data_IF_806599056057
#
_entry.id   IF_806599056057
#
_cell.length_a   1.000
_cell.length_b   1.000
_cell.length_c   1.000
_cell.angle_alpha   90.00
_cell.angle_beta   90.00
_cell.angle_gamma   90.00
#
_symmetry.space_group_name_H-M   'P 1'
#
loop_
_entity.id
_entity.type
_entity.pdbx_description
1 polymer ?
#
# COMPACT_ATOMS: atom_id res chain seq x y z
N UNK A 1 -32.47 -19.64 8.81
CA UNK A 1 -33.11 -18.46 8.05
C UNK A 1 -31.53 -17.46 8.08
N UNK A 2 -31.07 -17.89 6.38
CA UNK A 2 -30.78 -18.88 5.48
C UNK A 2 -29.93 -17.50 4.18
N UNK A 3 -28.27 -17.88 4.23
CA UNK A 3 -27.64 -17.46 3.22
C UNK A 3 -27.97 -15.96 2.37
N UNK A 4 -29.19 -15.35 2.81
CA UNK A 4 -30.26 -14.50 1.70
C UNK A 4 -30.11 -12.87 1.77
N UNK A 5 -29.06 -12.85 2.43
CA UNK A 5 -28.27 -11.29 2.39
C UNK A 5 -26.23 -11.30 1.88
N UNK A 6 -26.48 -11.84 0.94
CA UNK A 6 -26.88 -11.26 -0.60
C UNK A 6 -27.05 -9.92 -0.91
N UNK A 7 -26.92 -8.69 0.26
CA UNK A 7 -26.72 -7.66 0.48
C UNK A 7 -25.17 -7.14 0.32
N UNK A 8 -24.68 -6.24 -0.96
CA UNK A 8 -25.21 -6.05 -2.15
C UNK A 8 -23.98 -5.30 -2.99
N UNK A 9 -22.88 -5.48 -2.95
CA UNK A 9 -21.75 -5.09 -3.46
C UNK A 9 -20.69 -5.82 -2.93
N UNK A 10 -20.37 -7.14 -3.16
CA UNK A 10 -18.94 -7.95 -3.16
C UNK A 10 -18.20 -7.24 -4.15
N UNK A 11 -17.67 -5.98 -3.63
CA UNK A 11 -17.06 -5.81 -4.34
C UNK A 11 -15.36 -6.30 -4.46
N UNK A 12 -15.34 -7.23 -5.74
CA UNK A 12 -14.41 -7.92 -6.23
C UNK A 12 -12.90 -7.37 -6.18
N UNK A 13 -12.60 -6.33 -5.30
CA UNK A 13 -11.01 -5.56 -5.56
C UNK A 13 -9.54 -6.58 -5.78
N UNK A 14 -9.62 -7.08 -6.88
CA UNK A 14 -8.94 -7.99 -6.71
C UNK A 14 -7.50 -7.32 -6.64
N UNK A 15 -6.84 -7.17 -5.53
CA UNK A 15 -5.87 -6.47 -5.22
C UNK A 15 -4.03 -6.93 -5.62
N UNK A 16 -3.49 -6.62 -5.95
CA UNK A 16 -2.03 -7.30 -6.65
C UNK A 16 -1.16 -6.03 -6.10
N UNK A 17 -0.05 -6.58 -5.18
CA UNK A 17 0.93 -6.07 -4.50
C UNK A 17 2.28 -6.72 -5.12
N UNK A 18 2.85 -5.80 -5.89
CA UNK A 18 4.42 -6.33 -6.75
C UNK A 18 5.65 -6.13 -6.21
N UNK A 19 6.08 -6.88 -5.17
CA UNK A 19 7.31 -6.64 -3.74
C UNK A 19 6.91 -7.35 -2.32
N UNK A 20 8.25 -7.79 -1.75
CA UNK A 20 7.64 -8.70 -0.48
C UNK A 20 8.27 -7.12 0.74
N UNK A 21 9.01 -6.16 0.48
CA UNK A 21 9.51 -5.25 2.18
C UNK A 21 8.27 -4.62 1.81
N UNK A 22 7.24 -3.81 0.72
CA UNK A 22 6.29 -3.17 0.62
C UNK A 22 4.71 -3.89 1.22
N UNK A 23 5.07 -4.71 0.52
CA UNK A 23 3.61 -5.93 -0.16
C UNK A 23 3.43 -6.68 1.21
N UNK A 24 3.98 -7.04 2.05
CA UNK A 24 3.91 -7.59 3.06
C UNK A 24 2.70 -7.71 4.16
N UNK A 25 3.39 -6.01 5.14
CA UNK A 25 2.76 -5.59 5.72
C UNK A 25 1.46 -4.86 4.89
N UNK A 26 1.34 -4.41 3.99
CA UNK A 26 0.36 -3.62 3.09
C UNK A 26 -1.02 -5.13 3.05
N UNK A 27 -0.25 -6.44 2.24
CA UNK A 27 -1.64 -7.28 2.27
C UNK A 27 -2.10 -7.24 3.21
N UNK A 28 -1.69 -7.66 4.53
CA UNK A 28 -2.11 -8.18 5.76
C UNK A 28 -2.89 -6.91 6.05
N UNK A 29 -3.26 -5.72 6.09
CA UNK A 29 -3.62 -4.49 6.42
C UNK A 29 -5.09 -4.56 5.23
N UNK A 30 -5.00 -5.13 4.10
CA UNK A 30 -5.77 -5.09 3.18
C UNK A 30 -6.44 -6.33 3.42
N UNK A 31 -6.09 -7.58 3.89
CA UNK A 31 -6.45 -8.38 4.21
C UNK A 31 -7.39 -8.18 5.44
N UNK A 32 -6.99 -7.41 6.12
CA UNK A 32 -7.95 -7.16 7.39
C UNK A 32 -9.15 -6.15 6.67
N UNK A 33 -9.24 -5.66 5.78
CA UNK A 33 -9.99 -4.41 5.10
C UNK A 33 -11.00 -5.83 3.93
N UNK A 34 -11.06 -6.95 4.18
CA UNK A 34 -11.49 -8.08 3.71
C UNK A 34 -10.86 -7.76 2.08
N UNK A 35 -10.18 -7.22 1.60
CA UNK A 35 -10.03 -7.43 0.62
C UNK A 35 -9.29 -8.53 -0.40
N UNK A 36 -9.72 -8.61 -1.37
CA UNK A 36 -8.76 -10.39 -2.19
C UNK A 36 -6.96 -9.92 -2.77
N UNK A 37 -6.35 -10.51 -1.86
CA UNK A 37 -4.80 -10.27 -2.38
C UNK A 37 -4.09 -10.72 -2.69
N UNK A 38 -3.50 -10.27 -3.69
CA UNK A 38 -2.56 -11.73 -4.62
C UNK A 38 -1.12 -10.88 -4.32
N UNK A 39 0.19 -11.61 -3.81
CA UNK A 39 1.03 -10.87 -3.70
C UNK A 39 2.08 -11.28 -4.97
N UNK A 40 2.84 -10.36 -5.83
CA UNK A 40 4.05 -11.27 -6.90
C UNK A 40 5.37 -10.59 -6.31
N UNK A 41 6.24 -11.54 -6.73
CA UNK A 41 8.08 -11.24 -6.93
C UNK A 41 8.36 -11.66 -7.70
N UNK A 42 9.81 -11.00 -7.86
CA UNK A 42 10.77 -11.35 -8.69
C UNK A 42 10.62 -12.90 -9.58
N UNK A 43 9.97 -13.91 -8.97
CA UNK A 43 9.79 -15.23 -9.57
C UNK A 43 8.43 -15.82 -9.60
N UNK A 44 7.97 -14.56 -9.88
CA UNK A 44 6.04 -14.81 -10.51
C UNK A 44 6.29 -15.16 -11.67
N UNK A 45 6.02 -16.23 -12.38
CA UNK A 45 5.64 -16.77 -13.83
C UNK A 45 4.45 -15.86 -14.02
N UNK A 46 4.43 -15.47 -15.36
CA UNK A 46 3.19 -15.13 -15.95
C UNK A 46 3.03 -13.66 -15.06
N UNK A 47 3.67 -12.91 -14.85
CA UNK A 47 3.11 -11.73 -14.02
C UNK A 47 1.92 -11.00 -14.81
N UNK A 48 1.87 -10.68 -16.13
CA UNK A 48 1.24 -9.81 -16.82
C UNK A 48 -0.19 -10.38 -16.44
N UNK A 49 -0.21 -11.75 -16.25
CA UNK A 49 -2.14 -12.42 -16.28
C UNK A 49 -2.46 -12.03 -14.53
N UNK A 50 -1.61 -11.82 -13.83
CA UNK A 50 -1.92 -11.01 -12.43
C UNK A 50 -2.01 -9.97 -12.13
N UNK A 51 -1.60 -8.91 -13.02
CA UNK A 51 -1.29 -7.46 -12.93
C UNK A 51 -2.85 -6.95 -13.66
N UNK A 52 -3.07 -7.78 -14.71
CA UNK A 52 -3.90 -7.57 -15.50
C UNK A 52 -5.59 -7.90 -15.12
N UNK A 53 -5.44 -8.98 -13.90
CA UNK A 53 -6.72 -9.02 -13.00
C UNK A 53 -7.06 -8.49 -11.95
N UNK A 54 -6.18 -7.22 -11.66
CA UNK A 54 -6.05 -6.32 -10.64
C UNK A 54 -7.14 -4.91 -10.71
N UNK A 55 -8.48 -4.98 -10.26
CA UNK A 55 -9.31 -3.45 -10.07
C UNK A 55 -8.50 -2.65 -9.41
N UNK A 56 -6.82 -2.88 -8.30
CA UNK A 56 -6.03 -1.97 -7.86
C UNK A 56 -4.80 -2.58 -7.55
N UNK A 57 -3.96 -2.11 -8.81
CA UNK A 57 -2.37 -2.57 -8.68
C UNK A 57 -1.05 -1.89 -8.11
N UNK A 58 -0.75 -2.25 -6.89
CA UNK A 58 0.51 -1.60 -5.77
C UNK A 58 2.12 -2.12 -6.49
N UNK A 59 2.55 -1.06 -7.34
CA UNK A 59 3.64 -1.59 -7.70
C UNK A 59 4.77 -1.17 -6.83
N UNK A 60 5.65 -1.88 -6.56
CA UNK A 60 6.60 -1.43 -5.75
C UNK A 60 7.80 -2.18 -5.69
N UNK A 61 8.51 -2.70 -7.40
CA UNK A 61 9.25 -3.36 -7.86
C UNK A 61 10.50 -2.59 -7.61
N UNK A 62 10.85 -1.19 -7.99
CA UNK A 62 11.76 -0.94 -7.41
C UNK A 62 12.34 -0.85 -9.09
N UNK A 63 12.18 -1.06 -10.26
CA UNK A 63 12.46 -0.84 -11.67
C UNK A 63 12.13 -0.07 -12.44
N UNK A 64 12.49 1.05 -12.63
CA UNK A 64 11.83 1.89 -14.26
C UNK A 64 11.06 1.54 -14.79
N UNK A 65 9.95 1.94 -14.74
CA UNK A 65 9.01 1.66 -15.86
C UNK A 65 8.41 -0.19 -16.33
N UNK A 66 8.57 -0.21 -15.26
CA UNK A 66 8.85 -2.01 -15.74
C UNK A 66 7.13 -2.38 -16.17
N UNK A 67 6.25 -1.79 -15.32
CA UNK A 67 4.97 -1.64 -15.32
C UNK A 67 4.05 -1.33 -16.85
N UNK A 68 3.82 -1.71 -17.97
CA UNK A 68 3.07 -0.98 -19.13
C UNK A 68 1.82 -1.29 -18.85
N UNK A 69 1.23 -0.44 -20.17
CA UNK A 69 0.13 -0.15 -20.50
C UNK A 69 -1.13 -1.45 -20.50
N UNK A 70 0.05 -2.45 -21.15
CA UNK A 70 -0.61 -3.81 -21.43
C UNK A 70 -0.89 -4.61 -20.16
N UNK A 71 -0.19 -4.70 -18.99
CA UNK A 71 -0.69 -5.08 -17.88
C UNK A 71 -1.25 -4.72 -16.77
N UNK A 72 -2.11 -3.58 -17.69
CA UNK A 72 -3.11 -2.72 -16.44
C UNK A 72 -4.44 -2.94 -17.10
N UNK A 73 -5.67 -3.58 -16.20
CA UNK A 73 -6.45 -3.80 -16.20
C UNK A 73 -7.07 -2.07 -16.51
N UNK A 74 -8.05 -1.44 -17.91
CA UNK A 74 -8.73 -0.97 -17.94
C UNK A 74 -9.46 -0.20 -16.92
N UNK A 75 -9.67 0.86 -16.75
CA UNK A 75 -10.35 1.60 -15.37
C UNK A 75 -9.45 1.44 -14.17
N UNK A 76 -8.31 0.50 -13.89
CA UNK A 76 -7.97 0.18 -12.22
C UNK A 76 -7.00 1.23 -11.54
N UNK A 77 -7.15 1.15 -10.79
CA UNK A 77 -6.53 2.63 -9.43
C UNK A 77 -4.97 1.52 -9.45
N UNK A 78 -4.36 2.83 -9.86
CA UNK A 78 -2.67 2.14 -9.87
C UNK A 78 -1.89 2.85 -8.80
N UNK A 79 -0.91 2.65 -7.86
CA UNK A 79 -0.70 2.90 -7.08
C UNK A 79 1.31 3.05 -6.97
N UNK A 80 2.08 3.65 -7.52
CA UNK A 80 3.54 3.68 -8.06
C UNK A 80 3.72 4.22 -6.59
N UNK A 81 4.18 3.47 -5.99
CA UNK A 81 5.77 3.41 -4.32
C UNK A 81 7.49 3.27 -5.24
N UNK A 82 7.23 3.07 -6.44
CA UNK A 82 8.86 2.92 -7.35
C UNK A 82 9.49 4.74 -6.80
N UNK A 83 10.48 4.32 -6.95
CA UNK A 83 11.43 5.81 -6.47
C UNK A 83 12.68 5.16 -7.18
N UNK A 84 13.00 5.42 -8.94
CA UNK A 84 14.09 5.29 -9.70
C UNK A 84 14.36 6.28 -9.92
N UNK A 85 16.09 6.51 -10.20
CA UNK A 85 16.44 7.60 -11.20
C UNK A 85 16.72 6.93 -12.52
N UNK A 86 16.19 7.69 -13.30
CA UNK A 86 16.28 7.71 -14.61
C UNK A 86 17.69 7.83 -15.25
N UNK A 87 17.86 7.26 -16.67
CA UNK A 87 19.07 7.59 -17.30
C UNK A 87 19.43 8.85 -17.65
N UNK A 88 18.45 10.01 -17.88
CA UNK A 88 18.93 11.06 -18.01
C UNK A 88 18.71 12.14 -17.07
N UNK A 89 18.44 11.38 -15.94
CA UNK A 89 18.64 12.16 -14.62
C UNK A 89 17.03 12.40 -14.40
N UNK A 90 16.53 12.40 -12.89
CA UNK A 90 15.44 12.96 -12.46
C UNK A 90 15.01 11.67 -12.04
N UNK A 91 14.00 11.68 -11.08
CA UNK A 91 13.10 10.24 -10.25
C UNK A 91 11.55 9.75 -10.99
N UNK A 92 11.75 8.91 -11.50
CA UNK A 92 10.66 8.03 -12.29
C UNK A 92 10.30 6.96 -11.55
N UNK A 93 9.15 6.49 -11.41
CA UNK A 93 8.55 5.31 -10.22
C UNK A 93 8.50 3.89 -11.50
N UNK A 94 7.86 3.20 -10.86
CA UNK A 94 7.58 1.44 -11.43
C UNK A 94 7.26 1.37 -12.36
N UNK A 95 6.25 2.11 -12.69
CA UNK A 95 4.84 2.18 -13.63
C UNK A 95 5.29 3.59 -14.69
N UNK A 96 5.34 2.61 -16.40
CA UNK A 96 4.85 3.77 -17.07
C UNK A 96 4.19 4.75 -17.13
N UNK A 97 4.56 5.96 -16.61
CA UNK A 97 3.14 7.04 -16.14
C UNK A 97 2.04 7.53 -17.51
N UNK A 98 2.75 7.38 -18.58
CA UNK A 98 2.64 8.47 -20.10
C UNK A 98 1.91 7.33 -20.40
N UNK A 99 1.86 5.86 -20.89
CA UNK A 99 1.63 4.99 -21.28
C UNK A 99 -0.20 4.65 -20.11
N UNK A 100 -0.01 4.30 -19.17
CA UNK A 100 -0.61 3.56 -17.75
C UNK A 100 -1.50 4.71 -17.79
N UNK A 101 -1.32 5.90 -17.64
CA UNK A 101 -2.42 6.74 -17.35
C UNK A 101 -3.18 6.73 -18.46
N UNK A 102 -3.46 6.35 -19.66
CA UNK A 102 -4.11 6.16 -20.62
C UNK A 102 -5.64 5.30 -20.71
N UNK A 103 -4.93 3.91 -19.76
CA UNK A 103 -5.48 2.95 -19.41
C UNK A 103 -6.21 2.91 -18.11
N UNK A 104 -5.16 3.50 -16.72
CA UNK A 104 -5.67 3.41 -15.43
C UNK A 104 -7.06 4.39 -15.38
N UNK A 105 -7.79 3.87 -14.40
CA UNK A 105 -8.64 5.18 -14.04
C UNK A 105 -8.12 6.04 -12.91
N UNK A 106 -7.15 5.61 -12.46
CA UNK A 106 -6.41 6.67 -11.57
C UNK A 106 -5.20 6.28 -11.56
N UNK A 107 -4.16 7.11 -11.32
CA UNK A 107 -2.19 6.90 -11.36
C UNK A 107 -1.76 7.81 -10.39
N UNK A 108 -1.40 7.46 -9.16
CA UNK A 108 -0.25 8.18 -8.87
C UNK A 108 0.94 9.01 -9.36
N UNK A 109 1.23 10.02 -8.95
CA UNK A 109 2.47 10.44 -10.02
C UNK A 109 3.51 9.73 -9.11
N UNK A 110 4.83 9.90 -9.71
CA UNK A 110 6.08 9.76 -9.60
C UNK A 110 7.04 10.49 -9.96
N UNK A 111 7.66 11.96 -9.83
CA UNK A 111 7.48 11.78 -8.03
C UNK A 111 6.78 12.81 -7.46
N UNK A 112 6.01 12.89 -6.00
CA UNK A 112 4.94 13.57 -5.89
C UNK A 112 3.43 12.63 -5.35
N UNK A 113 3.70 11.66 -5.90
CA UNK A 113 2.76 10.36 -4.63
C UNK A 113 2.87 9.74 -3.83
N UNK A 114 3.33 8.97 -3.83
CA UNK A 114 3.36 7.82 -2.41
C UNK A 114 4.29 8.48 -1.14
N UNK A 115 5.32 8.88 -2.01
CA UNK A 115 7.09 9.33 -1.24
C UNK A 115 6.53 10.21 0.07
N UNK A 116 5.61 11.31 -0.04
CA UNK A 116 5.69 12.39 0.77
C UNK A 116 4.61 11.72 1.72
N UNK A 117 3.53 10.83 1.80
CA UNK A 117 2.84 10.15 2.73
C UNK A 117 3.75 9.51 3.53
N UNK A 118 4.54 8.71 3.29
CA UNK A 118 5.69 7.74 3.67
C UNK A 118 6.42 8.42 4.85
N UNK A 119 6.81 9.85 4.76
CA UNK A 119 7.39 10.91 5.77
C UNK A 119 6.04 11.14 6.57
N UNK A 120 4.82 11.29 6.22
CA UNK A 120 4.23 11.97 7.23
C UNK A 120 3.63 11.03 7.98
N UNK A 121 3.62 10.17 7.49
CA UNK A 121 3.12 8.91 8.23
C UNK A 121 3.95 8.06 9.19
N UNK A 122 5.64 7.86 8.53
CA UNK A 122 6.52 7.81 9.78
C UNK A 122 6.71 8.97 11.16
N UNK A 123 6.58 9.89 10.86
CA UNK A 123 6.31 11.12 11.92
C UNK A 123 5.10 11.00 12.55
N UNK A 124 4.14 10.74 11.98
CA UNK A 124 2.58 9.99 12.96
C UNK A 124 3.47 8.98 13.69
N UNK A 125 3.58 8.32 13.03
CA UNK A 125 4.20 6.92 14.19
C UNK A 125 4.91 7.24 15.28
N UNK A 126 5.89 8.53 15.04
CA UNK A 126 6.45 8.99 16.16
C UNK A 126 6.48 9.51 17.18
N UNK A 127 5.13 10.69 16.88
CA UNK A 127 4.35 11.18 17.89
C UNK A 127 3.62 10.51 18.73
N UNK A 128 3.10 9.59 17.99
CA UNK A 128 2.25 8.39 18.87
C UNK A 128 2.96 7.88 19.62
N UNK A 129 3.99 7.04 19.35
CA UNK A 129 4.85 6.53 20.24
C UNK A 129 5.24 7.26 21.25
N UNK A 130 5.01 8.44 21.04
CA UNK A 130 6.23 9.89 21.97
C UNK A 130 4.79 9.46 23.09
N UNK A 131 3.69 9.89 22.81
CA UNK A 131 2.33 9.90 23.37
C UNK A 131 1.98 9.05 24.21
N UNK A 132 2.07 7.70 23.84
CA UNK A 132 1.73 6.33 24.71
C UNK A 132 2.92 6.10 25.51
N UNK A 133 4.06 6.28 25.45
CA UNK A 133 5.60 6.62 26.61
C UNK A 133 4.97 7.02 27.78
N UNK A 134 4.48 8.39 27.50
CA UNK A 134 3.93 9.25 28.68
C UNK A 134 2.84 8.93 29.42
N UNK A 135 1.84 8.44 28.55
CA UNK A 135 0.57 8.01 29.00
C UNK A 135 0.48 6.93 29.95
N UNK A 136 1.73 6.07 29.79
CA UNK A 136 2.33 5.09 31.07
C UNK A 136 2.69 4.99 31.52
N UNK A 137 4.43 6.16 31.83
CA UNK A 137 4.81 6.78 33.25
C UNK A 137 3.57 7.69 34.31
N UNK A 138 2.85 8.39 33.67
CA UNK A 138 1.39 8.81 34.31
C UNK A 138 0.84 7.74 34.84
N UNK A 139 0.28 6.64 34.23
CA UNK A 139 -0.36 5.47 34.69
C UNK A 139 0.27 4.80 35.76
N UNK A 140 1.89 4.70 35.60
CA UNK A 140 2.73 4.07 36.82
C UNK A 140 2.46 5.13 38.26
N UNK A 141 2.43 5.89 37.84
CA UNK A 141 3.17 7.02 39.14
C UNK A 141 1.27 7.32 40.17
N UNK A 142 0.46 6.72 39.25
CA UNK A 142 -0.66 7.03 40.48
C UNK A 142 -1.00 5.73 41.38
N UNK A 143 -0.18 4.24 40.64
CA UNK A 143 0.00 3.45 41.18
C UNK A 143 0.83 3.07 42.30
N UNK A 144 1.93 4.14 41.85
CA UNK A 144 2.96 4.02 43.27
C UNK A 144 2.48 4.73 44.49
N UNK A 145 1.62 6.16 44.14
CA UNK A 145 1.04 7.26 45.24
C UNK A 145 0.19 6.91 46.07
N UNK A 146 -0.54 4.95 45.67
CA UNK A 146 -1.47 4.28 46.68
C UNK A 146 -0.98 3.67 47.64
N UNK A 147 0.94 3.15 47.01
CA UNK A 147 1.14 2.09 48.38
C UNK A 147 2.19 2.58 49.36
N UNK A 148 2.15 4.00 49.30
CA UNK A 148 3.14 4.68 50.55
C UNK A 148 2.01 5.32 51.52
N UNK A 149 0.60 5.21 51.35
CA UNK A 149 -0.17 5.36 52.20
C UNK A 149 -0.62 4.55 53.55
N UNK A 150 0.29 3.48 53.86
CA UNK A 150 -0.13 3.03 54.89
C UNK A 150 1.19 2.84 56.04
#
# INVERSE_FOLDING_TARGET
GDHRDLHKEYRRQRQMCIRDRVGKPLSMMLLQKNATVTICHSRTVELTRFTRAADVLIAAVGQANLIKADMVRPGAVVIDVGINMAREGGIVGDVDFTAVSQVAGSLTPTPGGVGPLTNVLLLKQCVQAAWNTLDVEASDHSIVSSSERL
#
